data_IF_995758262277
#
_entry.id   IF_995758262277
#
_cell.length_a   1.000
_cell.length_b   1.000
_cell.length_c   1.000
_cell.angle_alpha   90.00
_cell.angle_beta   90.00
_cell.angle_gamma   90.00
#
_symmetry.space_group_name_H-M   'P 1'
#
loop_
_entity.id
_entity.type
_entity.pdbx_description
1 polymer ?
#
# COMPACT_ATOMS: atom_id res chain seq x y z
N UNK A 1 -7.38 -8.15 -16.57
CA UNK A 1 -9.28 -8.62 -16.70
C UNK A 1 -10.26 -8.61 -15.89
N UNK A 2 -11.15 -7.81 -15.51
CA UNK A 2 -12.39 -7.81 -14.71
C UNK A 2 -12.98 -6.40 -14.63
N UNK A 3 -14.09 -6.63 -15.57
CA UNK A 3 -15.41 -5.29 -15.93
C UNK A 3 -15.73 -5.34 -14.61
N UNK A 4 -16.15 -3.89 -14.06
CA UNK A 4 -17.11 -3.84 -13.09
C UNK A 4 -18.04 -2.44 -13.65
N UNK A 5 -18.51 -2.98 -14.83
CA UNK A 5 -20.19 -2.19 -15.34
C UNK A 5 -20.70 -2.73 -15.49
N UNK A 6 -22.18 -3.24 -15.00
CA UNK A 6 -23.66 -3.36 -15.73
C UNK A 6 -24.55 -2.68 -14.89
N UNK A 7 -24.84 -1.62 -15.09
CA UNK A 7 -26.21 -0.89 -14.99
C UNK A 7 -27.40 -1.53 -15.30
N UNK A 8 -28.34 -2.68 -14.57
CA UNK A 8 -29.49 -2.57 -14.81
C UNK A 8 -30.73 -1.84 -14.67
N UNK A 9 -31.42 -1.86 -16.05
CA UNK A 9 -32.75 -1.48 -16.18
C UNK A 9 -33.43 -2.68 -16.14
N UNK A 10 -34.86 -2.91 -15.83
CA UNK A 10 -35.46 -4.17 -16.03
C UNK A 10 -36.39 -4.57 -17.65
N UNK A 11 -36.21 -5.88 -18.25
CA UNK A 11 -36.93 -6.04 -19.17
C UNK A 11 -37.21 -7.87 -18.46
N UNK A 12 -38.45 -8.48 -18.75
CA UNK A 12 -38.96 -8.96 -18.60
C UNK A 12 -38.52 -10.33 -19.89
N UNK A 13 -38.94 -11.90 -19.02
CA UNK A 13 -38.87 -12.71 -19.86
C UNK A 13 -38.33 -14.45 -19.75
N UNK A 14 -39.04 -15.26 -18.93
CA UNK A 14 -38.89 -16.43 -18.64
C UNK A 14 -37.66 -17.59 -18.85
N UNK A 15 -37.42 -17.67 -17.51
CA UNK A 15 -37.38 -19.51 -17.54
C UNK A 15 -35.63 -20.01 -17.45
N UNK A 16 -35.09 -20.54 -16.61
CA UNK A 16 -34.75 -22.19 -16.19
C UNK A 16 -33.01 -22.30 -16.80
N UNK A 17 -32.15 -22.07 -15.88
CA UNK A 17 -31.27 -23.07 -15.87
C UNK A 17 -30.62 -22.95 -14.65
N UNK A 18 -30.04 -23.71 -13.31
CA UNK A 18 -29.59 -23.52 -12.14
C UNK A 18 -27.95 -24.06 -12.08
N UNK A 19 -26.92 -23.23 -11.79
CA UNK A 19 -25.52 -23.69 -11.32
C UNK A 19 -24.79 -22.13 -11.57
N UNK A 20 -24.11 -21.63 -10.33
CA UNK A 20 -23.16 -22.89 -9.27
C UNK A 20 -23.30 -21.59 -7.94
N UNK A 21 -23.40 -22.20 -6.99
CA UNK A 21 -23.35 -21.36 -5.39
C UNK A 21 -21.58 -21.65 -5.29
N UNK A 22 -21.04 -20.36 -5.78
CA UNK A 22 -19.64 -20.04 -4.88
C UNK A 22 -19.64 -19.95 -3.64
N UNK A 23 -19.83 -21.45 -2.60
CA UNK A 23 -19.54 -21.17 -1.23
C UNK A 23 -17.65 -20.41 -0.94
N UNK A 24 -18.09 -19.47 -0.59
CA UNK A 24 -17.03 -18.58 0.33
C UNK A 24 -17.41 -18.52 1.68
N UNK A 25 -16.34 -20.04 1.97
CA UNK A 25 -16.00 -20.49 3.65
C UNK A 25 -15.45 -18.62 4.16
N UNK A 26 -16.13 -18.60 4.92
CA UNK A 26 -15.22 -17.32 5.65
C UNK A 26 -14.30 -18.42 6.83
N UNK A 27 -13.30 -18.16 6.82
CA UNK A 27 -12.35 -19.13 8.43
C UNK A 27 -12.91 -18.41 9.29
N UNK A 28 -13.82 -19.36 10.33
CA UNK A 28 -13.93 -18.70 11.84
C UNK A 28 -15.45 -18.61 12.30
N UNK A 29 -16.35 -18.14 11.50
CA UNK A 29 -17.64 -18.57 11.61
C UNK A 29 -18.26 -19.73 12.23
N UNK A 30 -18.68 -20.08 13.41
CA UNK A 30 -19.77 -21.54 13.57
C UNK A 30 -21.20 -20.69 12.46
N UNK A 31 -21.48 -21.85 11.89
CA UNK A 31 -23.06 -22.64 11.30
C UNK A 31 -24.42 -21.99 12.35
N UNK A 32 -24.62 -20.94 12.75
CA UNK A 32 -26.03 -21.06 13.13
C UNK A 32 -27.10 -20.52 11.87
N UNK A 33 -27.94 -21.70 12.05
CA UNK A 33 -29.00 -21.74 10.91
C UNK A 33 -30.17 -20.43 10.95
N UNK A 34 -30.12 -20.09 10.05
CA UNK A 34 -31.41 -19.30 9.76
C UNK A 34 -32.18 -17.45 10.01
N UNK A 35 -31.17 -17.05 9.44
CA UNK A 35 -31.21 -15.43 9.22
C UNK A 35 -30.86 -15.12 8.10
N UNK A 36 -31.71 -14.75 7.23
CA UNK A 36 -31.18 -14.05 5.88
C UNK A 36 -30.57 -12.99 6.25
N UNK A 37 -29.11 -13.05 6.59
CA UNK A 37 -28.16 -11.98 6.77
C UNK A 37 -28.29 -10.85 5.78
N UNK A 38 -28.53 -9.98 5.76
CA UNK A 38 -28.36 -8.96 5.03
C UNK A 38 -26.39 -8.62 4.59
N UNK A 39 -25.55 -9.44 3.65
CA UNK A 39 -24.33 -9.21 3.71
C UNK A 39 -24.37 -7.65 3.94
N UNK A 40 -22.73 -6.93 4.67
CA UNK A 40 -22.88 -5.61 5.37
C UNK A 40 -22.76 -5.02 4.00
N UNK A 41 -23.19 -4.19 3.75
CA UNK A 41 -23.06 -2.88 2.40
C UNK A 41 -21.20 -2.79 1.93
N UNK A 42 -21.03 -2.63 2.88
CA UNK A 42 -19.46 -2.32 3.19
C UNK A 42 -18.32 -3.24 3.33
N UNK A 43 -17.34 -3.66 2.70
CA UNK A 43 -16.39 -4.64 3.30
C UNK A 43 -15.34 -3.92 3.82
N UNK A 44 -14.73 -4.23 4.82
CA UNK A 44 -13.99 -3.47 5.35
C UNK A 44 -12.63 -3.46 4.71
N UNK A 45 -11.82 -1.88 4.17
CA UNK A 45 -10.71 -2.12 3.00
C UNK A 45 -9.66 -1.85 3.61
N UNK A 46 -8.76 -2.61 3.01
CA UNK A 46 -7.28 -2.76 3.25
C UNK A 46 -7.01 -2.12 2.23
N UNK A 47 -6.59 -0.84 1.96
CA UNK A 47 -5.77 -0.02 0.56
C UNK A 47 -4.04 -0.08 1.14
N UNK A 48 -3.45 -0.41 0.15
CA UNK A 48 -2.17 -0.51 -0.25
C UNK A 48 -1.79 0.34 -1.15
N UNK A 49 -0.90 1.27 -1.21
CA UNK A 49 -0.34 1.70 -2.37
C UNK A 49 1.17 1.92 -2.31
N UNK A 50 1.47 0.87 -3.51
CA UNK A 50 2.85 1.16 -4.30
C UNK A 50 3.34 2.41 -4.62
N UNK A 51 4.26 2.69 -4.60
CA UNK A 51 4.90 4.20 -4.72
C UNK A 51 6.69 4.16 -4.78
N UNK A 52 6.78 4.67 -5.45
CA UNK A 52 8.07 5.22 -5.96
C UNK A 52 8.54 6.85 -5.85
N UNK A 53 9.25 7.41 -4.93
CA UNK A 53 9.52 8.49 -4.25
C UNK A 53 10.48 8.64 -4.80
N UNK A 54 11.56 8.77 -5.56
CA UNK A 54 12.49 9.17 -6.64
C UNK A 54 13.88 7.46 -6.74
N UNK A 55 14.87 7.89 -7.04
CA UNK A 55 15.47 7.43 -8.07
C UNK A 55 16.63 6.45 -7.33
N UNK A 56 17.35 7.33 -6.16
CA UNK A 56 17.82 6.55 -5.41
C UNK A 56 17.74 6.68 -3.79
N UNK A 57 17.06 8.00 -3.32
CA UNK A 57 16.64 8.73 -2.51
C UNK A 57 15.37 9.38 -3.07
N UNK A 58 14.66 9.29 -1.29
CA UNK A 58 13.26 9.82 -1.40
C UNK A 58 13.12 11.59 -1.67
N UNK A 59 12.33 11.87 -2.75
CA UNK A 59 12.86 13.38 -2.81
C UNK A 59 11.88 14.31 -1.94
N UNK A 60 12.57 15.22 -1.61
CA UNK A 60 12.35 15.82 -0.76
C UNK A 60 11.05 16.42 -0.16
N UNK A 61 10.43 16.98 -1.89
CA UNK A 61 9.15 17.65 -1.99
C UNK A 61 7.94 16.59 -1.33
N UNK A 62 8.42 15.19 -1.07
CA UNK A 62 7.18 13.79 -0.45
C UNK A 62 7.73 14.04 0.71
N UNK A 63 8.20 14.44 1.53
CA UNK A 63 8.50 13.98 3.01
C UNK A 63 7.35 14.61 3.67
N UNK A 64 6.43 16.00 3.75
CA UNK A 64 5.76 15.91 4.54
C UNK A 64 4.35 15.62 4.22
N UNK A 65 4.14 14.91 2.75
CA UNK A 65 3.36 14.18 2.32
C UNK A 65 2.97 12.90 2.84
N UNK A 66 4.37 12.48 2.91
CA UNK A 66 4.82 10.85 3.91
C UNK A 66 3.99 11.11 5.24
N UNK A 67 5.05 12.43 5.64
CA UNK A 67 4.42 13.18 7.45
C UNK A 67 2.94 12.53 7.66
N UNK A 68 2.22 13.22 6.80
CA UNK A 68 0.47 13.56 6.85
C UNK A 68 0.15 11.88 6.46
N UNK A 69 0.48 11.40 5.68
CA UNK A 69 0.01 9.86 6.03
C UNK A 69 -0.29 9.10 7.21
N UNK A 70 1.01 9.15 7.86
CA UNK A 70 1.19 8.84 9.50
C UNK A 70 -0.03 9.73 10.34
N UNK A 71 -0.58 10.34 10.04
CA UNK A 71 -1.20 11.59 10.76
C UNK A 71 -2.96 10.91 10.82
N UNK A 72 -3.01 10.35 9.77
CA UNK A 72 -4.35 9.77 9.60
C UNK A 72 -5.46 8.68 10.29
N UNK A 73 -6.16 8.83 10.78
CA UNK A 73 -6.84 8.19 11.74
C UNK A 73 -6.75 6.76 11.16
N UNK A 74 -6.52 6.59 9.65
CA UNK A 74 -6.94 5.34 8.57
C UNK A 74 -5.44 4.65 8.81
N UNK A 75 -4.32 5.49 9.60
CA UNK A 75 -3.05 5.03 9.06
C UNK A 75 -2.61 3.65 9.38
N UNK A 76 -2.19 2.88 8.42
CA UNK A 76 -1.90 1.44 8.74
C UNK A 76 -0.12 1.77 8.71
N UNK A 77 0.67 2.74 8.19
CA UNK A 77 1.83 2.95 8.18
C UNK A 77 2.73 2.63 6.98
N UNK A 78 3.68 2.58 7.27
CA UNK A 78 4.39 2.14 5.69
C UNK A 78 5.27 0.79 6.11
N UNK A 79 5.09 -0.02 4.50
CA UNK A 79 6.71 -0.98 4.37
C UNK A 79 7.44 -0.37 3.43
N UNK A 80 8.90 -0.56 3.49
CA UNK A 80 9.47 0.28 2.84
C UNK A 80 11.19 -0.49 3.32
N UNK A 81 12.04 -0.50 2.25
CA UNK A 81 13.42 -0.81 2.88
C UNK A 81 14.01 -1.46 1.62
N UNK A 82 15.63 -1.76 1.56
CA UNK A 82 16.85 -2.12 0.65
C UNK A 82 16.42 -3.52 0.96
N UNK A 83 16.56 -4.21 -0.56
CA UNK A 83 16.43 -5.71 -0.23
C UNK A 83 17.64 -6.54 1.12
N UNK A 84 17.27 -7.07 1.88
CA UNK A 84 17.57 -7.51 2.88
C UNK A 84 17.62 -6.72 4.33
N UNK A 85 16.88 -5.74 3.90
CA UNK A 85 16.38 -4.74 4.87
C UNK A 85 15.24 -3.64 5.14
N UNK A 86 14.15 -4.63 5.30
CA UNK A 86 12.68 -4.34 5.25
C UNK A 86 12.19 -3.52 6.62
N UNK A 87 11.45 -2.56 6.58
CA UNK A 87 11.04 -2.00 7.98
C UNK A 87 9.28 -1.37 8.09
N UNK A 88 8.92 -2.26 9.40
CA UNK A 88 7.70 -1.41 9.44
C UNK A 88 7.38 -0.11 9.92
N UNK A 89 7.49 0.89 9.05
CA UNK A 89 7.42 2.32 9.71
C UNK A 89 5.94 2.24 10.25
N UNK A 90 5.74 2.42 11.63
CA UNK A 90 4.28 3.27 12.18
C UNK A 90 4.43 4.26 12.93
N UNK A 91 5.16 5.42 12.17
CA UNK A 91 5.29 7.03 12.95
C UNK A 91 6.37 7.87 12.44
N UNK A 92 6.73 8.64 13.14
CA UNK A 92 7.17 9.95 12.90
C UNK A 92 7.34 10.89 14.25
N UNK A 93 8.80 11.40 14.60
CA UNK A 93 9.53 12.47 14.83
C UNK A 93 9.95 13.29 14.79
N UNK A 94 10.11 14.58 14.43
CA UNK A 94 10.71 15.54 13.43
C UNK A 94 10.56 15.02 11.99
N UNK A 95 12.29 14.91 12.00
CA UNK A 95 12.72 14.71 10.74
C UNK A 95 12.95 12.94 10.76
N UNK A 96 12.43 12.18 11.71
CA UNK A 96 12.90 10.63 11.66
C UNK A 96 12.27 9.52 11.87
N UNK A 97 11.68 8.73 11.05
CA UNK A 97 10.88 7.44 10.78
C UNK A 97 10.91 6.67 12.04
N UNK A 98 9.92 6.05 12.50
CA UNK A 98 9.80 4.98 13.94
C UNK A 98 9.26 3.85 13.34
N UNK A 99 9.93 2.61 13.46
CA UNK A 99 9.61 1.38 12.90
C UNK A 99 9.83 0.00 13.66
N UNK A 100 9.85 -0.83 13.20
CA UNK A 100 8.99 -2.17 14.01
C UNK A 100 10.55 -2.52 12.68
N UNK A 101 11.30 -3.84 13.22
CA UNK A 101 12.31 -4.38 12.57
C UNK A 101 12.19 -6.33 12.82
N UNK A 102 12.29 -6.75 11.56
CA UNK A 102 11.85 -7.75 11.45
C UNK A 102 13.54 -9.10 11.67
N UNK A 103 14.59 -8.31 11.54
CA UNK A 103 15.60 -8.79 11.35
C UNK A 103 16.55 -9.03 12.81
N UNK A 104 15.52 -10.08 13.26
CA UNK A 104 15.84 -10.48 14.56
C UNK A 104 14.96 -12.18 14.49
N UNK A 105 16.21 -13.14 13.91
CA UNK A 105 15.51 -14.62 14.41
C UNK A 105 15.16 -15.38 15.75
N UNK A 106 13.93 -15.73 15.39
CA UNK A 106 13.59 -16.22 16.94
C UNK A 106 12.98 -17.66 16.86
N UNK A 107 12.81 -18.05 17.92
CA UNK A 107 12.39 -19.70 18.00
C UNK A 107 10.75 -19.73 17.81
N UNK A 108 10.72 -20.49 16.62
CA UNK A 108 8.96 -20.86 15.97
C UNK A 108 8.18 -20.84 17.80
N UNK A 109 7.10 -20.52 17.76
CA UNK A 109 6.42 -20.96 19.17
C UNK A 109 5.01 -21.80 18.53
N UNK A 110 5.06 -22.87 19.12
CA UNK A 110 4.47 -24.11 19.24
C UNK A 110 3.01 -23.84 19.61
N UNK A 111 2.29 -24.39 18.80
CA UNK A 111 0.78 -24.03 18.87
C UNK A 111 0.63 -25.06 20.05
N UNK A 112 -0.48 -24.41 21.19
CA UNK A 112 -0.97 -25.25 22.25
C UNK A 112 -2.44 -25.68 22.32
N UNK A 113 -2.84 -27.24 22.62
CA UNK A 113 -3.95 -27.38 22.48
C UNK A 113 -5.20 -26.83 23.53
N UNK A 114 -4.75 -25.91 24.30
CA UNK A 114 -5.23 -24.70 25.09
C UNK A 114 -6.54 -24.07 24.06
N UNK A 115 -5.50 -23.49 23.07
CA UNK A 115 -6.13 -22.57 22.29
C UNK A 115 -5.59 -21.32 22.85
N UNK A 116 -4.63 -21.33 23.19
CA UNK A 116 -3.96 -19.84 24.24
C UNK A 116 -2.13 -20.48 23.60
N UNK A 117 -1.87 -18.87 22.82
CA UNK A 117 -0.39 -18.63 22.26
C UNK A 117 0.14 -17.78 23.12
N UNK A 118 1.35 -18.37 23.60
CA UNK A 118 2.33 -17.57 24.08
C UNK A 118 2.62 -16.39 23.67
N UNK A 119 2.16 -15.12 23.62
CA UNK A 119 2.33 -14.08 22.51
C UNK A 119 3.67 -13.06 23.00
N UNK A 120 4.29 -13.23 23.88
CA UNK A 120 5.45 -12.27 24.15
C UNK A 120 6.33 -12.55 22.88
N UNK A 121 6.80 -12.95 22.01
CA UNK A 121 7.61 -12.79 21.13
C UNK A 121 7.01 -11.94 20.12
N UNK A 122 5.60 -11.95 19.94
CA UNK A 122 5.20 -11.27 18.90
C UNK A 122 4.94 -9.36 19.32
N UNK A 123 5.23 -9.61 20.73
CA UNK A 123 5.65 -7.77 20.97
C UNK A 123 6.94 -7.38 21.22
N UNK A 124 7.18 -5.96 20.72
CA UNK A 124 8.26 -5.23 20.47
C UNK A 124 8.47 -4.54 22.16
N UNK A 125 9.15 -5.00 22.78
CA UNK A 125 9.06 -4.51 23.90
C UNK A 125 10.77 -3.32 23.94
N UNK A 126 11.19 -3.49 23.17
CA UNK A 126 12.58 -2.77 22.98
C UNK A 126 12.16 -0.84 22.71
N UNK A 127 12.90 0.02 22.85
CA UNK A 127 12.91 1.22 22.27
C UNK A 127 12.54 1.56 21.13
N UNK A 128 11.58 1.94 20.34
CA UNK A 128 11.15 1.91 18.65
C UNK A 128 12.86 1.98 18.07
N UNK A 129 13.11 1.65 17.31
CA UNK A 129 13.81 2.21 16.34
C UNK A 129 13.87 3.43 15.46
N UNK A 130 14.74 4.24 15.36
CA UNK A 130 14.43 5.62 14.31
C UNK A 130 15.56 5.48 13.24
N UNK A 131 15.21 6.09 12.31
CA UNK A 131 16.15 6.98 11.06
C UNK A 131 15.77 8.02 10.47
N UNK A 132 16.37 8.03 9.78
CA UNK A 132 16.43 9.99 9.34
C UNK A 132 15.28 9.11 7.77
N UNK A 133 14.46 10.18 7.57
CA UNK A 133 13.47 10.08 6.72
C UNK A 133 14.21 10.29 5.18
N UNK A 134 15.45 10.93 5.01
CA UNK A 134 16.04 10.98 3.90
C UNK A 134 16.78 9.79 3.86
N UNK A 135 16.86 8.63 4.81
CA UNK A 135 17.30 7.35 4.32
C UNK A 135 16.84 5.85 3.56
N UNK A 136 15.65 6.53 4.11
CA UNK A 136 14.04 5.84 3.31
C UNK A 136 14.38 5.45 1.95
N UNK A 137 14.42 3.78 1.53
CA UNK A 137 14.38 3.46 -0.04
C UNK A 137 12.92 3.68 -0.15
N UNK A 138 12.97 4.72 -1.61
CA UNK A 138 12.02 5.16 -2.28
C UNK A 138 11.44 4.44 -2.66
N UNK A 139 11.54 3.12 -2.43
CA UNK A 139 10.41 2.36 -3.19
C UNK A 139 9.86 1.51 -1.60
N UNK A 140 8.53 1.80 -1.52
CA UNK A 140 7.81 1.93 -0.40
C UNK A 140 6.08 1.30 -0.82
N UNK A 141 5.63 1.19 0.10
CA UNK A 141 3.71 0.85 0.33
C UNK A 141 3.16 2.03 1.71
N UNK A 142 2.37 2.35 1.17
CA UNK A 142 1.63 3.30 2.31
C UNK A 142 0.33 2.53 2.31
N UNK A 143 0.21 2.28 3.14
CA UNK A 143 -1.23 1.41 4.02
C UNK A 143 -2.44 2.19 4.74
N UNK A 144 -3.68 2.24 4.45
CA UNK A 144 -4.51 2.88 5.20
C UNK A 144 -5.47 1.65 5.32
N UNK A 145 -6.42 1.79 6.89
CA UNK A 145 -7.83 0.97 6.82
C UNK A 145 -8.97 1.61 7.00
N UNK A 146 -10.00 0.95 6.79
CA UNK A 146 -11.46 1.98 6.41
C UNK A 146 -11.90 0.82 6.96
N UNK A 147 -12.54 0.88 8.17
CA UNK A 147 -13.27 -0.21 8.77
C UNK A 147 -15.43 0.00 7.90
N UNK A 148 -15.55 1.31 7.40
CA UNK A 148 -16.54 1.74 7.22
C UNK A 148 -16.45 2.51 5.91
N UNK A 149 -17.96 2.89 5.35
CA UNK A 149 -17.71 3.19 4.01
C UNK A 149 -17.45 4.95 4.54
N UNK A 150 -17.79 5.64 5.53
CA UNK A 150 -17.31 6.58 6.43
C UNK A 150 -15.95 7.43 6.83
N UNK A 151 -15.51 6.07 7.14
CA UNK A 151 -13.91 6.40 7.26
C UNK A 151 -13.12 6.00 6.16
N UNK A 152 -13.47 5.59 4.80
CA UNK A 152 -12.92 5.79 3.28
C UNK A 152 -13.74 6.87 3.07
N UNK A 153 -14.66 7.68 3.03
CA UNK A 153 -15.33 9.03 2.84
C UNK A 153 -14.06 9.98 3.66
N UNK A 154 -14.25 9.71 4.51
CA UNK A 154 -13.25 10.43 5.65
C UNK A 154 -11.74 10.81 5.18
N UNK A 155 -11.06 9.32 4.46
CA UNK A 155 -10.08 9.38 4.14
C UNK A 155 -9.84 10.24 2.72
N UNK A 156 -10.94 9.73 1.88
CA UNK A 156 -11.01 10.85 0.46
C UNK A 156 -10.82 12.29 0.50
N UNK A 157 -11.43 12.59 1.60
CA UNK A 157 -11.35 14.32 2.29
C UNK A 157 -10.01 14.51 2.55
N UNK A 158 -9.51 13.89 3.41
CA UNK A 158 -8.24 14.33 3.79
C UNK A 158 -6.79 14.17 2.63
N UNK A 159 -7.14 13.20 2.08
CA UNK A 159 -6.17 13.13 0.42
C UNK A 159 -6.74 14.26 -0.24
N UNK A 160 -7.60 14.93 -0.47
CA UNK A 160 -8.20 15.98 -1.11
C UNK A 160 -7.72 17.60 -0.18
N UNK A 161 -7.33 17.24 0.91
CA UNK A 161 -6.85 18.69 2.01
C UNK A 161 -5.48 18.54 1.37
N UNK A 162 -4.85 17.19 1.39
CA UNK A 162 -3.38 17.36 1.17
C UNK A 162 -3.50 17.97 -0.47
N UNK A 163 -3.72 17.95 -1.13
CA UNK A 163 -3.27 18.47 -2.33
C UNK A 163 -3.32 19.82 -2.53
N UNK A 164 -4.36 20.52 -1.33
CA UNK A 164 -4.44 21.80 -1.31
C UNK A 164 -2.87 22.68 -0.48
N UNK A 165 -2.31 21.80 -0.22
CA UNK A 165 -1.12 22.08 0.85
C UNK A 165 -0.14 22.87 0.23
N UNK A 166 0.19 24.00 0.05
CA UNK A 166 1.41 24.57 -0.29
C UNK A 166 3.07 24.20 -0.35
N UNK A 167 3.34 23.43 -1.36
CA UNK A 167 5.18 23.01 -0.73
C UNK A 167 5.16 21.96 -0.71
N UNK A 168 3.95 21.02 -0.93
CA UNK A 168 3.52 19.57 -0.71
C UNK A 168 3.63 19.16 -2.10
N UNK A 169 3.92 17.92 -2.16
CA UNK A 169 3.81 17.22 -3.83
C UNK A 169 2.76 15.93 -3.33
N UNK A 170 1.77 15.71 -3.66
CA UNK A 170 0.61 14.67 -4.06
C UNK A 170 1.63 13.38 -4.47
N UNK A 171 1.61 12.25 -3.52
CA UNK A 171 2.03 10.89 -3.85
C UNK A 171 1.65 10.68 -5.04
N UNK A 172 0.13 10.25 -4.67
CA UNK A 172 -0.49 9.61 -5.38
C UNK A 172 -1.91 10.47 -6.00
N UNK A 173 -2.78 10.42 -6.70
CA UNK A 173 -3.74 10.99 -6.98
C UNK A 173 -4.98 10.45 -6.78
N UNK A 174 -6.11 10.90 -6.31
CA UNK A 174 -7.40 10.04 -6.32
C UNK A 174 -8.03 10.60 -7.04
N UNK A 175 -9.20 10.08 -7.77
CA UNK A 175 -9.84 10.01 -9.13
C UNK A 175 -11.25 9.24 -8.68
N UNK A 176 -12.42 9.84 -8.95
CA UNK A 176 -13.60 9.28 -9.17
C UNK A 176 -14.33 8.54 -10.39
N UNK A 177 -13.54 8.39 -11.61
CA UNK A 177 -13.13 7.59 -12.41
C UNK A 177 -11.89 7.89 -12.95
N UNK A 178 -11.54 6.15 -13.37
CA UNK A 178 -10.62 6.03 -14.41
C UNK A 178 -10.38 6.62 -15.62
N UNK A 179 -9.23 6.70 -16.02
CA UNK A 179 -8.91 8.15 -17.00
C UNK A 179 -9.22 6.61 -17.88
N UNK A 180 -9.56 6.96 -19.40
CA UNK A 180 -9.42 5.90 -20.17
C UNK A 180 -8.31 5.19 -21.09
N UNK A 181 -7.38 6.02 -20.53
CA UNK A 181 -6.20 5.72 -21.30
C UNK A 181 -4.74 4.93 -20.19
N UNK A 182 -5.74 4.98 -18.98
CA UNK A 182 -4.87 4.12 -18.19
C UNK A 182 -5.28 2.47 -17.80
N UNK A 183 -5.29 1.94 -18.54
CA UNK A 183 -5.86 0.37 -18.80
C UNK A 183 -4.77 -0.56 -18.26
N UNK A 184 -3.56 -0.05 -17.84
CA UNK A 184 -2.45 -0.86 -17.35
C UNK A 184 -2.16 -0.92 -15.67
N UNK A 185 -2.81 -1.45 -15.22
CA UNK A 185 -2.51 -1.51 -13.22
C UNK A 185 -1.14 -1.43 -12.51
N UNK A 186 -0.09 -1.50 -13.81
CA UNK A 186 1.21 -1.83 -13.11
C UNK A 186 2.24 -0.86 -13.09
N UNK A 187 1.39 0.27 -13.60
CA UNK A 187 2.76 1.61 -13.88
C UNK A 187 2.64 2.21 -12.80
N UNK A 188 3.99 2.70 -11.60
CA UNK A 188 4.01 3.61 -10.76
C UNK A 188 4.61 4.54 -11.80
N UNK A 189 4.41 5.94 -11.02
CA UNK A 189 4.45 7.15 -11.94
C UNK A 189 5.79 7.50 -10.82
N UNK A 190 6.68 8.05 -11.61
CA UNK A 190 8.03 8.76 -11.28
C UNK A 190 7.69 9.95 -11.75
N UNK A 191 8.25 11.20 -10.48
CA UNK A 191 7.95 12.58 -10.96
C UNK A 191 9.39 12.86 -10.70
N UNK A 192 10.47 12.80 -11.44
CA UNK A 192 11.72 13.44 -11.54
C UNK A 192 11.54 14.75 -11.04
N UNK A 193 13.11 15.53 -10.48
CA UNK A 193 13.06 16.51 -10.83
C UNK A 193 14.35 17.25 -11.14
N UNK A 194 14.52 18.23 -11.17
CA UNK A 194 15.42 19.11 -12.41
C UNK A 194 17.15 18.38 -12.09
N UNK A 195 17.11 17.83 -10.87
CA UNK A 195 18.65 17.38 -10.00
C UNK A 195 18.38 15.71 -10.55
N UNK A 196 16.87 14.92 -10.30
CA UNK A 196 17.13 14.13 -11.10
C UNK A 196 17.10 13.65 -12.27
N UNK A 197 17.15 14.19 -13.38
CA UNK A 197 16.75 14.63 -15.01
C UNK A 197 17.98 14.46 -15.55
N UNK A 198 18.98 15.10 -14.28
CA UNK A 198 20.90 15.65 -14.89
C UNK A 198 21.40 14.18 -14.48
N UNK A 199 20.96 13.39 -13.45
CA UNK A 199 21.49 12.38 -12.76
C UNK A 199 21.33 11.30 -14.14
N UNK A 200 19.73 10.98 -14.56
CA UNK A 200 19.06 10.27 -15.54
C UNK A 200 20.39 10.41 -16.74
N UNK A 201 19.99 11.18 -17.55
CA UNK A 201 21.50 12.00 -18.68
C UNK A 201 22.52 11.40 -18.24
N UNK A 202 23.05 11.43 -16.85
CA UNK A 202 24.69 11.29 -16.31
C UNK A 202 24.62 9.59 -16.71
N UNK A 203 23.71 8.87 -16.70
CA UNK A 203 23.58 7.31 -16.42
C UNK A 203 23.74 6.57 -17.81
N UNK A 204 22.97 7.58 -18.58
CA UNK A 204 22.98 7.37 -20.26
C UNK A 204 24.20 7.74 -20.74
N UNK A 205 25.00 8.92 -20.29
CA UNK A 205 26.21 9.18 -21.38
C UNK A 205 27.46 7.91 -20.43
N UNK A 206 27.42 7.16 -19.74
CA UNK A 206 28.24 6.10 -19.74
C UNK A 206 28.00 4.89 -20.15
N UNK A 207 28.21 5.13 -21.74
CA UNK A 207 28.27 4.15 -22.82
C UNK A 207 29.66 3.45 -22.89
N UNK A 208 29.05 1.78 -22.81
CA UNK A 208 30.29 0.99 -22.86
C UNK A 208 30.64 0.69 -24.19
N UNK A 209 31.68 1.71 -24.42
CA UNK A 209 32.93 1.11 -25.29
C UNK A 209 33.79 -0.09 -24.52
N UNK A 210 32.95 -0.78 -24.84
CA UNK A 210 34.16 -2.39 -25.27
C UNK A 210 33.13 -4.22 -25.43
N UNK A 211 32.63 -3.78 -26.65
CA UNK A 211 32.37 -5.45 -26.96
C UNK A 211 33.54 -5.54 -27.87
N UNK A 212 34.85 -6.47 -27.80
CA UNK A 212 35.79 -6.74 -28.63
C UNK A 212 34.89 -8.58 -29.16
N UNK A 213 34.38 -8.04 -30.21
CA UNK A 213 34.07 -9.60 -31.22
C UNK A 213 35.14 -10.29 -31.33
N UNK A 214 34.92 -11.60 -30.74
CA UNK A 214 36.61 -12.47 -31.14
C UNK A 214 35.65 -13.29 -32.18
N UNK A 215 36.18 -13.26 -33.48
CA UNK A 215 35.71 -13.96 -34.38
C UNK A 215 36.26 -15.39 -34.48
N UNK A 216 35.32 -16.74 -34.29
CA UNK A 216 36.03 -17.92 -34.36
C UNK A 216 34.96 -18.45 -35.26
#
# INVERSE_FOLDING_TARGET
VGRLCQSNFPCAGAAACPSVESDVLYNGYPEEAGVRDRLPLWKPLVLLIPLRLGLTEINEAYIETLKHCFMMPQSLGVIGGKPNSAHYFIGYVGEELIYLDPHTTQPAVEPNDSGCLPDESFHCQHPPCRMSIAELDPSIAVGFFCNTEEDFNDWCQQIKKLSLVRGALPMFELVERQPSHFSNPDVLKLTPDSSDANRLERFFDSEDEDFEILSL
#
